data_IF_645608598997
#
_entry.id   IF_645608598997
#
_cell.length_a   1.000
_cell.length_b   1.000
_cell.length_c   1.000
_cell.angle_alpha   90.00
_cell.angle_beta   90.00
_cell.angle_gamma   90.00
#
_symmetry.space_group_name_H-M   'P 1'
#
loop_
_entity.id
_entity.type
_entity.pdbx_description
1 polymer ?
#
# COMPACT_ATOMS: atom_id res chain seq x y z
N UNK A 1 11.62 13.15 19.62
CA UNK A 1 11.32 11.94 19.95
C UNK A 1 11.87 11.02 19.15
N UNK A 2 11.79 10.03 19.18
CA UNK A 2 12.27 8.61 18.61
C UNK A 2 11.65 8.59 17.34
N UNK A 3 12.70 8.49 16.34
CA UNK A 3 11.80 8.37 14.82
C UNK A 3 12.47 6.92 14.04
N UNK A 4 11.41 5.98 13.25
CA UNK A 4 12.04 5.27 12.50
C UNK A 4 12.38 5.59 10.81
N UNK A 5 12.32 4.69 10.43
CA UNK A 5 13.25 5.09 8.83
C UNK A 5 11.87 4.44 8.27
N UNK A 6 11.29 4.85 7.06
CA UNK A 6 10.17 4.62 6.22
C UNK A 6 10.87 4.50 5.06
N UNK A 7 11.21 3.04 4.07
CA UNK A 7 11.29 2.72 2.96
C UNK A 7 10.83 2.03 1.81
N UNK A 8 10.15 2.60 1.28
CA UNK A 8 9.16 1.99 0.32
C UNK A 8 9.80 1.70 -0.99
N UNK A 9 9.72 0.40 -1.38
CA UNK A 9 10.77 0.20 -2.85
C UNK A 9 9.41 -0.56 -3.39
N UNK A 10 9.45 -0.06 -5.38
CA UNK A 10 9.03 -0.59 -5.97
C UNK A 10 10.16 -1.71 -7.13
N UNK A 11 9.74 -2.22 -8.08
CA UNK A 11 10.68 -2.78 -9.09
C UNK A 11 11.47 -1.99 -9.51
N UNK A 12 10.65 -0.74 -9.91
CA UNK A 12 11.10 0.47 -10.80
C UNK A 12 12.18 1.31 -9.75
N UNK A 13 12.25 1.70 -8.66
CA UNK A 13 12.15 2.83 -7.98
C UNK A 13 12.54 2.45 -6.04
N UNK A 14 12.89 3.20 -5.70
CA UNK A 14 12.71 3.44 -4.09
C UNK A 14 11.54 5.25 -3.92
N UNK A 15 10.74 4.67 -3.81
CA UNK A 15 9.92 5.67 -3.94
C UNK A 15 9.42 6.94 -2.68
N UNK A 16 9.88 5.93 -1.46
CA UNK A 16 10.29 7.01 -0.45
C UNK A 16 10.86 6.16 0.66
N UNK A 17 11.46 6.91 0.64
CA UNK A 17 12.86 7.04 2.34
C UNK A 17 13.11 8.18 2.49
N UNK A 18 12.56 8.20 4.00
CA UNK A 18 12.18 9.64 5.14
C UNK A 18 12.29 8.73 6.87
N UNK A 19 12.88 9.51 7.29
CA UNK A 19 12.63 9.32 8.97
C UNK A 19 11.42 10.42 9.64
N UNK A 20 10.54 9.38 9.63
CA UNK A 20 8.80 9.79 10.24
C UNK A 20 9.10 9.30 11.91
N UNK A 21 7.47 9.67 12.22
CA UNK A 21 7.47 9.21 13.62
C UNK A 21 6.88 7.89 13.95
N UNK A 22 6.06 7.87 12.89
CA UNK A 22 5.03 6.43 12.92
C UNK A 22 4.77 6.05 11.29
N UNK A 23 4.49 4.97 11.06
CA UNK A 23 3.76 4.12 10.59
C UNK A 23 2.88 3.37 10.42
N UNK A 24 1.47 3.31 10.08
CA UNK A 24 0.30 2.50 9.67
C UNK A 24 0.63 1.95 8.56
N UNK A 25 1.14 0.13 8.22
CA UNK A 25 0.82 -0.81 7.38
C UNK A 25 -0.63 -1.36 7.20
N UNK A 26 -0.82 -2.08 5.64
CA UNK A 26 -2.13 -2.73 5.76
C UNK A 26 -1.68 -3.64 5.29
N UNK A 27 -1.48 -4.63 6.44
CA UNK A 27 -1.12 -6.49 6.35
C UNK A 27 -2.58 -6.96 5.69
N UNK A 28 -2.17 -8.37 5.12
CA UNK A 28 -3.60 -9.23 5.20
C UNK A 28 -4.41 -9.64 5.95
N UNK A 29 -4.00 -9.79 7.07
CA UNK A 29 -4.51 -9.85 8.17
C UNK A 29 -5.30 -8.57 9.22
N UNK A 30 -4.81 -7.60 8.73
CA UNK A 30 -5.21 -6.22 9.27
C UNK A 30 -3.74 -5.14 9.07
N UNK A 31 -4.72 -3.67 9.69
CA UNK A 31 -3.72 -3.02 9.62
C UNK A 31 -3.23 -3.04 11.05
N UNK A 32 -2.08 -2.63 10.77
CA UNK A 32 -0.32 -2.75 11.95
C UNK A 32 0.47 -1.34 12.43
N UNK A 33 -0.12 -0.85 13.20
CA UNK A 33 1.12 0.80 13.94
C UNK A 33 2.11 -0.04 14.08
N UNK A 34 3.58 0.91 13.60
CA UNK A 34 4.65 0.80 13.48
C UNK A 34 5.07 2.20 14.08
N UNK A 35 6.04 2.06 15.28
CA UNK A 35 6.70 3.12 16.12
C UNK A 35 8.56 2.48 16.80
N UNK A 36 8.71 3.78 16.75
CA UNK A 36 10.25 3.08 17.54
C UNK A 36 9.99 2.54 18.50
N UNK A 37 11.37 1.22 18.10
CA UNK A 37 11.37 0.11 18.83
C UNK A 37 10.78 -1.03 18.65
N UNK A 38 10.08 -1.21 17.70
CA UNK A 38 8.79 -2.32 17.69
C UNK A 38 9.86 -3.40 17.18
N UNK A 39 9.37 -4.66 17.77
CA UNK A 39 9.93 -5.74 17.49
C UNK A 39 10.35 -6.36 16.23
N UNK A 40 11.27 -6.89 15.56
CA UNK A 40 11.42 -7.28 14.52
C UNK A 40 10.21 -8.41 14.09
N UNK A 41 9.86 -7.66 12.72
CA UNK A 41 8.74 -8.39 11.78
C UNK A 41 9.09 -8.71 10.56
N UNK A 42 8.51 -9.70 10.19
CA UNK A 42 7.98 -10.05 9.02
C UNK A 42 6.63 -9.67 7.99
N UNK A 43 5.98 -9.53 7.34
CA UNK A 43 4.57 -9.54 7.50
C UNK A 43 3.95 -9.35 5.98
N UNK A 44 2.98 -9.65 5.92
CA UNK A 44 2.86 -9.99 4.10
C UNK A 44 1.62 -8.49 4.03
N UNK A 45 1.64 -8.24 2.80
CA UNK A 45 1.12 -6.86 2.71
C UNK A 45 -0.30 -7.11 2.46
N UNK A 46 -1.44 -6.48 2.53
CA UNK A 46 -2.47 -6.45 1.55
C UNK A 46 -2.56 -5.38 0.89
N UNK A 47 -3.38 -5.05 -0.42
CA UNK A 47 -3.24 -3.66 -1.22
C UNK A 47 -4.39 -2.96 -0.31
N UNK A 48 -4.03 -1.97 -0.15
CA UNK A 48 -4.74 -0.62 0.60
C UNK A 48 -3.87 0.41 1.04
N UNK A 49 -4.08 1.32 2.07
CA UNK A 49 -3.69 2.04 2.44
C UNK A 49 -2.56 2.40 3.53
N UNK A 50 -1.40 2.90 3.18
CA UNK A 50 -0.66 2.71 4.25
C UNK A 50 0.04 4.31 4.47
N UNK A 51 -0.38 4.54 5.78
CA UNK A 51 -0.19 5.78 6.67
C UNK A 51 0.93 6.20 7.02
N UNK A 52 1.71 7.54 7.09
CA UNK A 52 2.85 7.90 7.47
C UNK A 52 2.51 9.07 8.33
N UNK A 53 2.72 8.95 9.14
CA UNK A 53 2.92 10.50 9.93
C UNK A 53 4.44 11.00 10.60
N UNK A 54 4.14 12.06 10.33
CA UNK A 54 5.61 13.06 11.09
C UNK A 54 5.24 14.44 11.82
N UNK A 55 5.12 14.67 12.58
CA UNK A 55 4.61 15.31 13.44
C UNK A 55 3.07 15.63 13.19
N UNK A 56 2.46 16.87 12.90
CA UNK A 56 1.47 17.32 12.80
C UNK A 56 0.93 16.33 11.15
N UNK A 57 1.66 16.28 10.57
CA UNK A 57 1.96 16.13 8.68
C UNK A 57 1.31 14.68 8.71
N UNK A 58 0.37 14.31 8.25
CA UNK A 58 0.34 12.84 7.81
C UNK A 58 -0.58 12.58 6.32
N UNK A 59 0.63 11.88 5.77
CA UNK A 59 0.68 11.51 4.59
C UNK A 59 0.25 9.91 4.15
N UNK A 60 -0.82 9.78 2.85
CA UNK A 60 -0.84 8.55 2.76
C UNK A 60 -0.45 7.90 1.37
N UNK A 61 -0.13 6.87 1.35
CA UNK A 61 0.11 6.02 0.29
C UNK A 61 -1.04 4.79 -0.21
N UNK A 62 -1.27 4.64 -1.42
CA UNK A 62 -2.05 2.91 -2.13
C UNK A 62 -0.68 2.69 -2.01
N UNK A 63 -0.86 0.61 -1.48
CA UNK A 63 0.47 0.02 -1.66
C UNK A 63 -0.21 -1.59 -2.18
N UNK A 64 0.37 -2.12 -3.27
CA UNK A 64 -0.67 -3.15 -3.79
C UNK A 64 0.09 -4.40 -4.05
N UNK A 65 -0.18 -4.97 -2.13
CA UNK A 65 0.71 -5.79 -1.47
C UNK A 65 1.95 -5.86 -1.85
N UNK A 66 2.27 -7.55 -1.30
CA UNK A 66 4.05 -7.46 -1.12
C UNK A 66 4.25 -7.84 0.48
N UNK A 67 5.51 -7.46 0.78
CA UNK A 67 6.44 -7.47 1.97
C UNK A 67 6.33 -6.15 2.76
N UNK A 68 6.53 -6.35 4.13
CA UNK A 68 6.82 -5.54 4.74
C UNK A 68 7.75 -6.20 5.91
N UNK A 69 9.15 -5.47 6.30
CA UNK A 69 10.25 -6.19 7.15
C UNK A 69 10.37 -4.57 8.16
N UNK A 70 10.36 -4.90 9.33
CA UNK A 70 10.70 -3.74 10.62
C UNK A 70 11.55 -4.81 11.07
N UNK A 71 12.49 -3.93 11.28
CA UNK A 71 13.92 -4.31 12.31
C UNK A 71 14.93 -3.49 12.13
N UNK A 72 15.51 -3.27 13.37
CA UNK A 72 15.87 -1.99 13.90
C UNK A 72 15.64 -0.20 13.49
N UNK A 73 14.03 0.13 14.04
CA UNK A 73 13.70 1.00 13.47
C UNK A 73 13.86 1.16 12.24
N UNK A 74 13.44 0.53 11.01
CA UNK A 74 13.53 0.48 9.87
C UNK A 74 12.41 -0.27 9.28
N UNK A 75 11.69 0.48 8.84
CA UNK A 75 10.05 0.24 7.87
C UNK A 75 10.09 -0.43 6.53
N UNK A 76 10.64 -1.27 5.86
CA UNK A 76 11.43 -1.89 4.99
C UNK A 76 9.85 -2.36 4.18
N UNK A 77 9.11 -1.00 2.96
CA UNK A 77 8.24 -1.87 2.46
C UNK A 77 8.68 -2.41 1.36
N UNK A 78 8.50 -3.83 0.73
CA UNK A 78 8.47 -3.78 -0.65
C UNK A 78 6.79 -4.40 -1.29
N UNK A 79 7.08 -3.26 -2.48
CA UNK A 79 5.36 -3.45 -3.06
C UNK A 79 5.81 -3.40 -4.66
N UNK A 80 4.63 -3.75 -4.91
CA UNK A 80 4.36 -3.91 -7.25
C UNK A 80 4.41 -2.67 -7.41
N UNK A 81 3.15 -1.58 -6.77
CA UNK A 81 3.51 -0.32 -6.82
C UNK A 81 2.94 -0.02 -5.40
N UNK A 82 3.17 1.71 -5.55
CA UNK A 82 3.16 2.72 -4.32
C UNK A 82 2.57 4.06 -4.62
N UNK A 83 1.42 4.39 -4.89
CA UNK A 83 0.55 5.61 -5.27
C UNK A 83 0.51 6.67 -4.26
N UNK A 84 1.30 8.10 -4.23
CA UNK A 84 0.58 8.86 -2.85
C UNK A 84 -0.94 8.55 -3.16
N UNK A 85 -2.10 9.08 -2.20
CA UNK A 85 -3.26 9.10 -2.55
C UNK A 85 -3.78 10.23 -3.23
N UNK A 86 -3.00 11.39 -2.62
CA UNK A 86 -3.30 12.65 -4.08
C UNK A 86 -3.02 12.40 -5.08
N UNK A 87 -2.66 11.78 -5.91
CA UNK A 87 -1.98 11.45 -7.23
C UNK A 87 -2.85 10.20 -7.72
N UNK A 88 -4.07 9.75 -6.56
CA UNK A 88 -4.61 9.13 -7.88
C UNK A 88 -5.70 9.53 -8.33
N UNK A 89 -5.96 8.67 -9.63
CA UNK A 89 -6.98 9.48 -10.80
C UNK A 89 -7.98 8.90 -10.60
N UNK A 90 -9.28 8.96 -10.10
CA UNK A 90 -10.32 8.10 -9.67
C UNK A 90 -11.41 7.95 -11.26
N UNK A 91 -11.09 9.04 -12.21
CA UNK A 91 -11.62 8.29 -13.48
C UNK A 91 -10.70 7.46 -13.56
N UNK A 92 -9.55 7.49 -13.85
CA UNK A 92 -8.52 6.08 -14.32
C UNK A 92 -9.09 4.97 -13.21
N UNK A 93 -9.13 5.34 -12.52
CA UNK A 93 -9.56 3.83 -11.53
C UNK A 93 -11.11 3.46 -11.87
N UNK A 94 -11.81 4.16 -12.35
CA UNK A 94 -13.28 3.72 -12.37
C UNK A 94 -13.47 3.09 -14.12
N UNK A 95 -12.63 3.33 -14.88
CA UNK A 95 -11.98 3.07 -16.35
C UNK A 95 -11.25 1.67 -16.01
N UNK A 96 -10.42 1.44 -14.97
CA UNK A 96 -9.99 0.43 -14.96
C UNK A 96 -10.29 -0.69 -14.14
N UNK A 97 -11.41 -0.68 -13.19
CA UNK A 97 -12.49 -1.41 -12.24
C UNK A 97 -13.61 -1.86 -13.73
N UNK A 98 -14.25 -1.09 -14.79
CA UNK A 98 -15.11 -1.48 -15.89
C UNK A 98 -14.62 -2.23 -16.33
N UNK A 99 -12.69 -2.47 -16.78
CA UNK A 99 -12.54 -3.39 -17.72
C UNK A 99 -12.32 -4.66 -16.86
N UNK A 100 -11.66 -4.65 -15.55
CA UNK A 100 -11.32 -5.74 -14.70
C UNK A 100 -12.64 -6.46 -14.54
N UNK A 101 -14.22 -6.18 -14.54
CA UNK A 101 -15.51 -6.72 -14.38
C UNK A 101 -15.67 -7.28 -15.44
N UNK A 102 -15.01 -6.54 -16.93
CA UNK A 102 -15.15 -7.18 -17.67
C UNK A 102 -14.59 -8.38 -18.58
N UNK A 103 -13.55 -9.11 -17.23
CA UNK A 103 -12.54 -9.85 -18.16
C UNK A 103 -13.51 -11.30 -17.86
N UNK A 104 -13.02 -12.22 -19.02
CA UNK A 104 -13.16 -13.52 -18.84
C UNK A 104 -12.36 -14.07 -17.62
N UNK A 105 -13.41 -14.75 -16.69
CA UNK A 105 -13.24 -15.88 -16.25
C UNK A 105 -13.68 -17.15 -15.81
N UNK A 106 -13.20 -17.48 -16.98
CA UNK A 106 -13.91 -19.33 -17.80
C UNK A 106 -12.73 -20.10 -16.95
N UNK A 107 -11.67 -19.71 -16.46
CA UNK A 107 -10.24 -20.09 -16.02
C UNK A 107 -10.07 -19.94 -14.53
N UNK A 108 -9.44 -20.71 -14.15
CA UNK A 108 -9.41 -20.68 -12.35
C UNK A 108 -8.49 -19.16 -12.45
N UNK A 109 -7.06 -19.24 -13.55
CA UNK A 109 -5.85 -18.72 -13.38
C UNK A 109 -6.49 -17.13 -14.03
N UNK A 110 -7.51 -16.76 -14.51
CA UNK A 110 -8.16 -15.73 -14.99
C UNK A 110 -9.48 -15.07 -14.11
N UNK A 111 -9.63 -15.87 -13.78
CA UNK A 111 -10.60 -15.79 -12.00
C UNK A 111 -9.85 -15.01 -10.98
N UNK A 112 -8.75 -15.65 -10.70
CA UNK A 112 -7.71 -14.97 -9.38
C UNK A 112 -7.36 -13.72 -10.47
N UNK A 113 -7.02 -13.62 -11.45
CA UNK A 113 -6.22 -12.09 -12.31
C UNK A 113 -7.81 -10.94 -12.15
N UNK A 114 -8.66 -11.55 -12.85
CA UNK A 114 -9.67 -10.74 -12.19
C UNK A 114 -10.16 -10.40 -11.01
N UNK A 115 -9.96 -10.91 -9.49
CA UNK A 115 -10.37 -10.83 -8.40
C UNK A 115 -9.21 -9.69 -8.29
N UNK A 116 -7.99 -9.75 -8.81
CA UNK A 116 -6.88 -8.64 -7.89
C UNK A 116 -7.18 -7.64 -8.67
N UNK A 117 -7.53 -7.16 -9.69
CA UNK A 117 -7.64 -6.23 -10.82
C UNK A 117 -8.84 -5.51 -10.13
N UNK A 118 -9.98 -6.31 -10.05
CA UNK A 118 -11.00 -5.35 -9.58
C UNK A 118 -11.13 -5.35 -7.89
N UNK A 119 -9.91 -5.10 -6.95
CA UNK A 119 -9.75 -5.40 -5.74
C UNK A 119 -8.77 -4.33 -5.79
N UNK A 120 -7.84 -4.01 -6.54
CA UNK A 120 -6.59 -2.71 -6.77
C UNK A 120 -8.32 -1.56 -7.19
N UNK A 121 -8.62 -1.48 -8.36
CA UNK A 121 -9.42 -0.62 -8.91
C UNK A 121 -10.20 -0.41 -7.87
N UNK A 122 -11.13 -1.21 -7.13
CA UNK A 122 -11.44 -0.93 -5.75
C UNK A 122 -11.48 0.02 -5.19
N UNK A 123 -9.82 -0.63 -4.54
CA UNK A 123 -9.12 0.35 -3.27
C UNK A 123 -8.80 2.25 -3.80
N UNK A 124 -8.00 1.82 -5.48
CA UNK A 124 -7.90 3.15 -5.63
C UNK A 124 -9.09 3.98 -5.81
N UNK A 125 -10.06 3.75 -6.36
CA UNK A 125 -11.60 4.14 -6.02
C UNK A 125 -11.42 5.08 -4.72
N UNK A 126 -11.94 4.27 -3.84
CA UNK A 126 -12.22 4.47 -2.56
C UNK A 126 -11.34 5.32 -2.01
N UNK A 127 -10.17 5.42 -2.07
CA UNK A 127 -8.66 6.12 -1.45
C UNK A 127 -8.76 7.64 -2.10
N UNK A 128 -9.14 7.41 -3.63
CA UNK A 128 -8.81 8.95 -4.20
C UNK A 128 -10.17 9.96 -3.97
N UNK A 129 -11.40 9.22 -3.99
CA UNK A 129 -12.24 9.72 -3.39
C UNK A 129 -12.37 10.26 -2.42
N UNK A 130 -11.39 10.02 -0.98
CA UNK A 130 -11.17 10.09 0.54
C UNK A 130 -10.50 11.46 0.37
N UNK A 131 -9.70 12.09 -0.99
CA UNK A 131 -8.50 12.86 -0.65
C UNK A 131 -9.23 14.21 -1.02
#
# INVERSE_FOLDING_TARGET
MAQIQIVIVTPEATTLDQMVDGVIVPLLDGAAGVLAGHAPTIGRLGPGELRVRDGSKETSYYVDGGFVQIADNVVSVLTGNSVAIEEIDVAAAKEALAKAEGMESGKAELAELKSKAVAQAKAHILLGERS
#
